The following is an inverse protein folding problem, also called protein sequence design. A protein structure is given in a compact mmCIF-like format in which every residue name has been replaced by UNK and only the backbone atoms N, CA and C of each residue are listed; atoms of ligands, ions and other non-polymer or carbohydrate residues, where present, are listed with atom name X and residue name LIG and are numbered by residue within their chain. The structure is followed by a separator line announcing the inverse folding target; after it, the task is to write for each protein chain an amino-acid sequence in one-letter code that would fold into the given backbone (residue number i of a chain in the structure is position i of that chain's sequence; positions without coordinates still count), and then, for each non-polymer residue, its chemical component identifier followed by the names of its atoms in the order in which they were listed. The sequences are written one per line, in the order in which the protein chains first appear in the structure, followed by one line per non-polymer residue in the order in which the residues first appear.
data_IF_013772905033
#
_entry.id   IF_013772905033
#
_cell.length_a   1.000
_cell.length_b   1.000
_cell.length_c   1.000
_cell.angle_alpha   90.00
_cell.angle_beta   90.00
_cell.angle_gamma   90.00
#
_symmetry.space_group_name_H-M   'P 1'
#
loop_
_entity.id
_entity.type
_entity.pdbx_description
1 polymer ?
#
# COMPACT_ATOMS: atom_id res chain seq x y z
N UNK A 1 -21.06 -30.11 -9.23
CA UNK A 1 -19.30 -30.30 -8.56
C UNK A 1 -18.09 -29.64 -8.91
N UNK A 2 -18.69 -28.68 -10.55
CA UNK A 2 -18.12 -27.44 -10.32
C UNK A 2 -18.44 -25.76 -9.11
N UNK A 3 -19.47 -25.95 -9.58
CA UNK A 3 -20.22 -25.18 -8.57
C UNK A 3 -20.12 -25.13 -6.90
N UNK A 4 -19.65 -26.44 -6.79
CA UNK A 4 -19.16 -26.46 -5.18
C UNK A 4 -17.79 -25.92 -5.00
N UNK A 5 -16.53 -25.96 -5.98
CA UNK A 5 -15.43 -25.63 -6.08
C UNK A 5 -15.64 -24.42 -6.36
N UNK A 6 -16.34 -23.53 -7.13
CA UNK A 6 -16.68 -22.05 -7.29
C UNK A 6 -16.38 -21.27 -6.17
N UNK A 7 -17.59 -21.74 -5.50
CA UNK A 7 -18.00 -21.35 -3.79
C UNK A 7 -16.94 -21.47 -2.87
N UNK A 8 -16.24 -22.46 -2.92
CA UNK A 8 -14.60 -23.07 -1.88
C UNK A 8 -13.67 -22.05 -2.32
N UNK A 9 -13.69 -21.27 -3.70
CA UNK A 9 -12.79 -20.57 -3.81
C UNK A 9 -13.11 -19.23 -4.05
N UNK A 10 -14.16 -18.40 -4.12
CA UNK A 10 -14.88 -17.66 -2.68
C UNK A 10 -14.52 -17.63 -1.48
N UNK A 11 -14.96 -18.87 -1.00
CA UNK A 11 -14.66 -18.83 0.72
C UNK A 11 -13.35 -18.84 1.31
N UNK A 12 -12.14 -19.65 -0.01
CA UNK A 12 -10.63 -19.36 0.20
C UNK A 12 -10.22 -18.27 0.06
N UNK A 13 -10.84 -17.37 -0.57
CA UNK A 13 -10.32 -15.47 -1.61
C UNK A 13 -9.96 -15.24 0.28
N UNK A 14 -9.05 -14.96 0.92
CA UNK A 14 -8.46 -14.42 1.79
C UNK A 14 -8.73 -13.37 1.00
N UNK A 15 -9.39 -12.06 1.85
CA UNK A 15 -10.33 -11.12 1.56
C UNK A 15 -8.95 -10.22 1.10
N UNK A 16 -9.58 -9.55 -0.53
CA UNK A 16 -9.03 -8.76 -1.34
C UNK A 16 -7.92 -7.94 -0.13
N UNK A 17 -8.71 -7.28 0.54
CA UNK A 17 -7.98 -6.34 2.16
C UNK A 17 -6.67 -7.19 2.27
N UNK A 18 -6.91 -8.34 2.84
CA UNK A 18 -5.83 -8.99 3.37
C UNK A 18 -4.40 -9.55 2.20
N UNK A 19 -4.94 -9.18 1.11
CA UNK A 19 -3.67 -9.96 0.56
C UNK A 19 -3.02 -8.80 -0.33
N UNK A 20 -3.70 -7.25 -0.43
CA UNK A 20 -3.23 -5.96 -0.34
C UNK A 20 -2.40 -6.06 0.67
N UNK A 21 -2.55 -5.60 2.30
CA UNK A 21 -2.13 -5.50 3.43
C UNK A 21 -0.76 -6.13 3.39
N UNK A 22 -0.94 -7.35 3.04
CA UNK A 22 0.23 -8.55 3.34
C UNK A 22 1.56 -7.98 2.17
N UNK A 23 1.15 -7.77 1.08
CA UNK A 23 1.82 -7.00 -0.20
C UNK A 23 2.24 -6.21 0.19
N UNK A 24 1.72 -5.09 0.66
CA UNK A 24 2.16 -3.95 0.86
C UNK A 24 3.10 -3.65 2.09
N UNK A 25 2.67 -4.10 3.01
CA UNK A 25 3.67 -4.66 4.55
C UNK A 25 5.32 -4.85 3.85
N UNK A 26 5.47 -5.52 2.95
CA UNK A 26 6.45 -6.16 2.18
C UNK A 26 7.27 -4.91 0.82
N UNK A 27 6.21 -4.20 0.30
CA UNK A 27 6.86 -3.30 -0.35
C UNK A 27 6.89 -1.85 0.37
N UNK A 28 6.57 -1.62 1.46
CA UNK A 28 6.96 -0.03 2.24
C UNK A 28 8.30 -0.46 2.83
N UNK A 29 9.04 -1.15 3.33
CA UNK A 29 10.24 -1.00 3.49
C UNK A 29 11.30 -1.21 2.66
N UNK A 30 10.69 -2.00 1.21
CA UNK A 30 11.92 -2.08 0.27
C UNK A 30 11.52 -0.65 -0.32
N UNK A 31 10.63 0.21 -0.48
CA UNK A 31 10.55 1.37 -1.02
C UNK A 31 11.19 2.27 0.17
N UNK A 32 11.06 2.66 1.28
CA UNK A 32 11.68 3.30 2.11
C UNK A 32 13.43 3.08 1.71
N UNK A 33 13.75 2.02 1.92
CA UNK A 33 15.47 2.04 1.44
C UNK A 33 15.25 2.72 -0.23
N UNK A 34 14.64 2.52 -1.34
CA UNK A 34 14.94 3.04 -2.39
C UNK A 34 14.81 4.58 -2.50
N UNK A 35 14.24 5.36 -1.14
CA UNK A 35 14.13 6.96 -1.20
C UNK A 35 15.43 7.06 -0.48
N UNK A 36 15.96 6.26 0.22
CA UNK A 36 16.96 6.59 1.07
C UNK A 36 18.46 6.47 -0.21
N UNK A 37 18.22 5.69 -0.81
CA UNK A 37 19.57 5.40 -2.08
C UNK A 37 19.06 6.85 -2.84
N UNK A 38 18.03 7.41 -2.88
CA UNK A 38 17.58 8.28 -3.90
C UNK A 38 17.98 9.70 -3.36
N UNK A 39 17.52 10.19 -1.87
CA UNK A 39 18.27 10.81 -1.02
C UNK A 39 19.71 10.80 -1.16
N UNK A 40 20.57 10.04 -1.14
CA UNK A 40 21.87 10.00 -0.81
C UNK A 40 22.50 10.31 -2.37
N UNK A 41 21.44 9.84 -3.63
CA UNK A 41 21.73 10.44 -5.15
C UNK A 41 21.45 11.74 -4.86
N UNK A 42 20.69 12.64 -4.71
CA UNK A 42 20.08 14.43 -4.73
C UNK A 42 21.27 14.96 -3.82
N UNK A 43 21.71 14.34 -2.37
CA UNK A 43 22.67 15.19 -1.97
C UNK A 43 24.18 14.69 -2.68
N UNK A 44 24.53 14.29 -3.42
CA UNK A 44 25.45 14.27 -4.03
C UNK A 44 25.55 15.25 -5.18
N UNK A 45 23.95 15.55 -5.61
CA UNK A 45 24.07 16.18 -6.77
C UNK A 45 23.78 17.80 -6.19
N UNK A 46 23.44 17.73 -5.06
CA UNK A 46 23.58 18.75 -4.40
C UNK A 46 25.03 19.78 -3.89
N UNK A 47 25.71 18.87 -4.11
CA UNK A 47 27.46 19.34 -3.95
C UNK A 47 28.14 19.89 -4.73
N UNK A 48 26.72 19.87 -6.47
CA UNK A 48 27.69 20.29 -7.44
C UNK A 48 27.33 21.84 -7.57
N UNK A 49 28.60 22.29 -8.16
CA UNK A 49 28.76 24.16 -7.89
C UNK A 49 27.77 24.66 -9.25
N UNK A 50 27.01 23.98 -9.58
CA UNK A 50 25.89 24.38 -10.70
C UNK A 50 24.43 24.53 -9.64
N UNK A 51 24.21 26.01 -9.76
CA UNK A 51 23.09 26.19 -8.53
C UNK A 51 21.34 25.74 -9.57
N UNK A 52 21.30 25.56 -10.61
CA UNK A 52 20.58 25.02 -11.60
C UNK A 52 20.08 23.72 -10.91
N UNK A 53 21.34 22.70 -11.00
CA UNK A 53 21.07 21.25 -10.16
C UNK A 53 20.69 21.36 -9.03
N UNK A 54 21.21 22.23 -7.68
CA UNK A 54 20.74 22.39 -6.88
C UNK A 54 19.09 22.70 -6.10
N UNK A 55 18.56 23.65 -7.18
CA UNK A 55 17.11 23.63 -7.20
C UNK A 55 16.43 23.03 -7.77
N UNK A 56 16.55 21.99 -8.49
CA UNK A 56 16.19 21.02 -8.94
C UNK A 56 16.38 19.49 -8.16
N UNK A 57 17.25 19.24 -7.24
CA UNK A 57 17.37 18.58 -6.27
C UNK A 57 16.63 18.50 -5.52
N UNK A 58 16.56 19.74 -4.85
CA UNK A 58 15.54 20.21 -3.80
C UNK A 58 14.34 20.03 -4.01
N UNK A 59 13.48 20.18 -5.48
CA UNK A 59 12.69 19.96 -5.40
C UNK A 59 12.16 18.53 -5.79
N UNK A 60 13.01 17.97 -6.68
CA UNK A 60 13.02 16.38 -6.51
C UNK A 60 12.79 15.66 -5.39
N UNK A 61 13.53 16.18 -4.17
CA UNK A 61 13.61 15.00 -2.64
C UNK A 61 12.05 15.74 -2.20
N UNK A 62 11.37 16.88 -2.17
CA UNK A 62 10.16 17.20 -1.81
C UNK A 62 9.33 16.73 -2.56
N UNK A 63 9.08 16.34 -3.97
CA UNK A 63 8.54 15.62 -4.60
C UNK A 63 8.35 14.09 -4.00
N UNK A 64 9.41 13.35 -3.79
CA UNK A 64 9.52 12.27 -3.32
C UNK A 64 8.77 12.20 -1.98
N UNK A 65 9.04 12.62 -0.99
CA UNK A 65 8.86 12.85 0.32
C UNK A 65 7.27 13.31 0.54
N UNK A 66 6.43 13.71 -0.68
CA UNK A 66 5.28 14.37 -0.52
C UNK A 66 4.73 12.80 -1.39
N UNK A 67 5.17 12.44 -2.18
CA UNK A 67 4.89 11.10 -2.92
C UNK A 67 4.24 9.72 -2.36
N UNK A 68 5.36 9.70 -1.21
CA UNK A 68 5.67 8.84 -0.26
C UNK A 68 4.64 8.63 0.51
N UNK A 69 4.06 10.00 1.14
CA UNK A 69 3.39 10.38 2.10
C UNK A 69 1.76 10.55 1.20
N UNK A 70 1.81 10.64 0.12
CA UNK A 70 0.62 10.46 -0.59
C UNK A 70 0.62 8.74 -0.73
N UNK A 71 1.44 7.96 -1.04
CA UNK A 71 1.16 6.41 -1.20
C UNK A 71 0.73 5.93 0.61
N UNK A 72 1.57 6.16 1.33
CA UNK A 72 0.83 5.59 3.13
C UNK A 72 -0.65 6.33 2.94
N UNK A 73 -1.50 7.45 2.59
CA UNK A 73 -2.89 8.04 2.33
C UNK A 73 -3.39 7.55 2.10
N UNK A 74 -3.00 6.86 0.56
CA UNK A 74 -3.67 6.54 -0.52
C UNK A 74 -4.05 4.71 0.35
N UNK A 75 -3.28 4.19 0.56
CA UNK A 75 -2.84 2.82 1.25
C UNK A 75 -3.88 2.67 2.20
N UNK A 76 -3.78 3.75 3.30
CA UNK A 76 -4.95 3.78 4.07
C UNK A 76 -6.79 3.75 3.65
N UNK A 77 -6.43 4.45 2.82
CA UNK A 77 -8.18 5.10 2.26
C UNK A 77 -8.17 3.65 1.49
N UNK A 78 -7.29 2.65 0.64
CA UNK A 78 -7.86 1.42 0.34
C UNK A 78 -7.75 0.21 1.48
N UNK A 79 -6.95 0.52 2.18
CA UNK A 79 -7.44 -0.91 3.48
C UNK A 79 -8.87 -0.41 3.94
N UNK A 80 -9.05 0.90 4.53
CA UNK A 80 -10.31 1.14 4.91
C UNK A 80 -11.60 0.40 4.14
N UNK A 81 -11.31 0.96 2.55
CA UNK A 81 -12.69 0.83 1.78
C UNK A 81 -12.44 -0.65 1.48
N UNK A 82 -11.51 -1.50 1.72
CA UNK A 82 -11.20 -3.12 1.79
C UNK A 82 -12.26 -3.62 3.12
N UNK A 83 -11.75 -2.88 4.15
CA UNK A 83 -12.62 -3.90 5.49
C UNK A 83 -14.08 -3.57 5.06
N UNK A 84 -14.48 -2.11 4.71
CA UNK A 84 -15.98 -2.30 4.81
C UNK A 84 -16.49 -3.02 3.56
N UNK A 85 -15.95 -3.59 2.84
CA UNK A 85 -16.10 -4.94 1.99
C UNK A 85 -16.35 -5.76 2.87
N UNK A 86 -15.57 -6.15 3.71
CA UNK A 86 -15.81 -7.27 4.23
C UNK A 86 -17.09 -7.41 5.32
N UNK A 87 -17.47 -6.19 5.96
CA UNK A 87 -18.33 -5.90 6.92
C UNK A 87 -20.01 -6.57 6.53
N UNK A 88 -19.88 -6.47 5.68
CA UNK A 88 -21.31 -6.52 5.11
C UNK A 88 -21.84 -8.57 4.93
N UNK A 89 -21.26 -9.19 4.86
CA UNK A 89 -21.28 -10.59 5.56
C UNK A 89 -20.88 -11.42 6.86
N UNK A 90 -21.46 -11.49 7.86
CA UNK A 90 -21.74 -12.35 9.04
C UNK A 90 -20.12 -12.14 10.41
N UNK A 91 -21.25 -11.45 11.36
CA UNK A 91 -21.76 -12.61 12.63
C UNK A 91 -23.04 -13.07 12.61
N UNK A 92 -24.24 -11.91 12.30
CA UNK A 92 -25.02 -12.13 12.51
C UNK A 92 -25.86 -13.64 11.80
N UNK A 93 -26.03 -14.42 11.10
CA UNK A 93 -26.43 -15.76 10.44
C UNK A 93 -26.18 -16.75 11.19
N UNK A 94 -24.85 -16.81 11.68
CA UNK A 94 -23.84 -17.53 12.12
C UNK A 94 -24.67 -18.19 13.52
N UNK A 95 -24.95 -16.93 14.10
CA UNK A 95 -25.96 -17.11 15.66
C UNK A 95 -27.36 -17.61 15.60
N UNK A 96 -28.36 -17.80 14.35
CA UNK A 96 -29.22 -17.94 13.99
C UNK A 96 -29.61 -19.77 13.49
N UNK A 97 -28.12 -20.13 12.98
CA UNK A 97 -28.30 -21.90 12.34
C UNK A 97 -27.37 -22.44 13.56
N UNK A 98 -27.53 -21.66 14.86
CA UNK A 98 -27.12 -22.61 15.80
C UNK A 98 -27.91 -22.95 17.49
N UNK A 99 -28.83 -22.26 16.64
CA UNK A 99 -30.71 -22.53 17.49
C UNK A 99 -31.60 -23.48 16.49
#
# INVERSE_FOLDING_TARGET
QFHNRYQEELTRSKSVGDAIINSMSRILPTVSIALLATMIGFITLYISEVPMIRDFGMMLAVGIVLSYVAGLFLLHSIVYLGDMRNYGLTPHILYLLKN
#
